data_IF_856678280413
#
_entry.id   IF_856678280413
#
_cell.length_a   1.000
_cell.length_b   1.000
_cell.length_c   1.000
_cell.angle_alpha   90.00
_cell.angle_beta   90.00
_cell.angle_gamma   90.00
#
_symmetry.space_group_name_H-M   'P 1'
#
loop_
_entity.id
_entity.type
_entity.pdbx_description
1 polymer ?
2 non-polymer ?
3 non-polymer ?
4 water ?
#
# COMPACT_ATOMS: atom_id res chain seq x y z
N UNK A 9 20.57 -5.72 -27.26
CA UNK A 9 20.29 -5.53 -25.84
C UNK A 9 19.01 -6.23 -25.41
N UNK A 10 19.06 -6.93 -24.29
CA UNK A 10 17.87 -7.54 -23.72
C UNK A 10 16.95 -6.44 -23.18
N UNK A 11 15.68 -6.41 -23.62
CA UNK A 11 14.76 -5.47 -22.96
C UNK A 11 14.33 -5.97 -21.59
N UNK A 12 14.02 -5.02 -20.72
CA UNK A 12 13.42 -5.34 -19.42
C UNK A 12 11.93 -5.56 -19.63
N UNK A 13 11.44 -6.69 -19.13
CA UNK A 13 10.04 -7.04 -19.23
C UNK A 13 9.44 -7.13 -17.83
N UNK A 14 8.45 -6.28 -17.57
CA UNK A 14 7.83 -6.20 -16.26
C UNK A 14 6.38 -6.63 -16.35
N UNK A 15 6.02 -7.64 -15.55
CA UNK A 15 4.66 -8.17 -15.55
C UNK A 15 3.84 -7.62 -14.40
N UNK A 16 2.69 -7.05 -14.74
CA UNK A 16 1.73 -6.58 -13.75
C UNK A 16 0.68 -7.67 -13.59
N UNK A 17 0.63 -8.28 -12.42
CA UNK A 17 -0.32 -9.36 -12.16
C UNK A 17 -1.34 -8.82 -11.17
N UNK A 18 -2.52 -8.49 -11.68
CA UNK A 18 -3.52 -7.74 -10.91
C UNK A 18 -4.91 -8.08 -11.34
N UNK A 19 -5.90 -7.70 -10.53
CA UNK A 19 -7.30 -7.76 -10.96
C UNK A 19 -7.56 -6.58 -11.87
N UNK A 20 -7.73 -6.85 -13.16
CA UNK A 20 -7.69 -5.77 -14.16
C UNK A 20 -8.98 -5.59 -14.93
N UNK A 21 -10.01 -6.37 -14.58
CA UNK A 21 -11.32 -6.19 -15.21
C UNK A 21 -12.41 -6.65 -14.27
N UNK A 22 -13.62 -6.17 -14.51
CA UNK A 22 -14.77 -6.68 -13.80
C UNK A 22 -15.06 -5.96 -12.49
N UNK A 23 -16.10 -6.43 -11.77
CA UNK A 23 -16.65 -5.71 -10.61
C UNK A 23 -15.73 -5.63 -9.40
N UNK A 24 -14.68 -6.45 -9.34
CA UNK A 24 -13.79 -6.43 -8.19
C UNK A 24 -12.48 -5.71 -8.50
N UNK A 25 -12.41 -5.02 -9.64
CA UNK A 25 -11.12 -4.51 -10.14
C UNK A 25 -10.81 -3.07 -9.75
N UNK A 26 -11.60 -2.42 -8.90
CA UNK A 26 -11.37 -1.01 -8.62
C UNK A 26 -9.95 -0.73 -8.11
N UNK A 27 -9.48 -1.56 -7.19
CA UNK A 27 -8.15 -1.34 -6.64
C UNK A 27 -7.07 -1.72 -7.65
N UNK A 28 -7.23 -2.87 -8.31
CA UNK A 28 -6.27 -3.31 -9.32
C UNK A 28 -6.10 -2.30 -10.44
N UNK A 29 -7.19 -1.64 -10.81
CA UNK A 29 -7.11 -0.63 -11.87
C UNK A 29 -6.36 0.63 -11.44
N UNK A 30 -6.36 0.93 -10.14
CA UNK A 30 -5.57 2.05 -9.62
C UNK A 30 -4.08 1.66 -9.59
N UNK A 31 -3.78 0.41 -9.27
CA UNK A 31 -2.40 -0.08 -9.47
C UNK A 31 -2.00 0.07 -10.93
N UNK A 32 -2.88 -0.32 -11.86
CA UNK A 32 -2.57 -0.16 -13.26
C UNK A 32 -2.28 1.29 -13.61
N UNK A 33 -3.12 2.21 -13.15
CA UNK A 33 -2.92 3.63 -13.44
C UNK A 33 -1.55 4.11 -12.94
N UNK A 34 -1.20 3.71 -11.72
CA UNK A 34 0.04 4.19 -11.09
C UNK A 34 1.27 3.57 -11.77
N UNK A 35 1.18 2.28 -12.09
CA UNK A 35 2.27 1.59 -12.78
C UNK A 35 2.47 2.15 -14.19
N UNK A 36 1.39 2.35 -14.93
CA UNK A 36 1.53 2.93 -16.27
C UNK A 36 2.04 4.36 -16.18
N UNK A 37 1.60 5.09 -15.15
CA UNK A 37 2.11 6.45 -14.97
C UNK A 37 3.64 6.47 -14.79
N UNK A 38 4.14 5.71 -13.82
CA UNK A 38 5.55 5.83 -13.49
C UNK A 38 6.48 5.08 -14.44
N UNK A 39 6.09 3.88 -14.86
CA UNK A 39 6.85 3.23 -15.92
C UNK A 39 6.76 4.04 -17.21
N UNK A 40 5.65 4.76 -17.39
CA UNK A 40 5.54 5.68 -18.51
C UNK A 40 6.59 6.78 -18.44
N UNK A 41 6.85 7.30 -17.25
CA UNK A 41 7.91 8.32 -17.10
C UNK A 41 9.28 7.72 -17.46
N UNK A 42 9.54 6.51 -16.99
CA UNK A 42 10.81 5.87 -17.31
C UNK A 42 10.92 5.66 -18.81
N UNK A 43 9.85 5.20 -19.44
CA UNK A 43 9.87 5.01 -20.89
C UNK A 43 10.02 6.31 -21.68
N UNK A 44 9.42 7.40 -21.20
CA UNK A 44 9.60 8.71 -21.84
C UNK A 44 11.07 9.11 -21.82
N UNK A 45 11.79 8.65 -20.80
CA UNK A 45 13.22 8.91 -20.68
C UNK A 45 14.10 7.95 -21.50
N UNK A 46 13.51 6.90 -22.05
CA UNK A 46 14.24 5.96 -22.88
C UNK A 46 14.18 4.51 -22.42
N UNK A 47 13.53 4.25 -21.28
CA UNK A 47 13.40 2.89 -20.81
C UNK A 47 14.59 2.42 -20.00
N UNK A 48 15.08 1.22 -20.31
CA UNK A 48 16.23 0.65 -19.61
C UNK A 48 17.06 -0.18 -20.58
N UNK A 49 18.38 -0.07 -20.48
CA UNK A 49 19.30 -0.93 -21.25
C UNK A 49 19.20 -0.67 -22.75
N UNK A 50 18.77 0.54 -23.12
CA UNK A 50 18.71 0.94 -24.51
C UNK A 50 17.43 0.53 -25.24
N UNK A 51 16.44 0.05 -24.50
CA UNK A 51 15.15 -0.33 -25.06
C UNK A 51 14.04 0.15 -24.16
N UNK A 52 12.86 0.35 -24.72
CA UNK A 52 11.69 0.60 -23.88
C UNK A 52 11.50 -0.57 -22.90
N UNK A 53 11.00 -0.27 -21.72
CA UNK A 53 10.56 -1.32 -20.81
C UNK A 53 9.21 -1.82 -21.30
N UNK A 54 9.10 -3.14 -21.44
CA UNK A 54 7.84 -3.74 -21.84
C UNK A 54 6.98 -4.01 -20.62
N UNK A 55 5.73 -3.59 -20.69
CA UNK A 55 4.78 -3.74 -19.60
C UNK A 55 3.81 -4.85 -20.00
N UNK A 56 3.92 -5.99 -19.34
CA UNK A 56 3.12 -7.16 -19.68
C UNK A 56 2.04 -7.31 -18.62
N UNK A 57 0.78 -7.17 -19.01
CA UNK A 57 -0.30 -7.21 -18.04
C UNK A 57 -0.97 -8.58 -18.01
N UNK A 58 -1.26 -9.07 -16.81
CA UNK A 58 -1.94 -10.34 -16.60
C UNK A 58 -3.12 -10.15 -15.66
N UNK A 59 -4.32 -10.21 -16.22
CA UNK A 59 -5.55 -10.04 -15.47
C UNK A 59 -5.80 -11.30 -14.65
N UNK A 60 -5.68 -11.18 -13.34
CA UNK A 60 -5.88 -12.29 -12.44
C UNK A 60 -7.28 -12.24 -11.85
N UNK A 61 -8.13 -13.16 -12.29
CA UNK A 61 -9.52 -13.20 -11.84
C UNK A 61 -9.75 -14.23 -10.75
N UNK A 62 -8.69 -14.93 -10.38
CA UNK A 62 -8.83 -16.09 -9.53
C UNK A 62 -8.08 -16.09 -8.21
N UNK A 63 -7.83 -14.91 -7.64
CA UNK A 63 -7.20 -14.83 -6.33
C UNK A 63 -5.84 -15.51 -6.31
N UNK A 64 -5.48 -16.13 -5.17
CA UNK A 64 -4.17 -16.79 -5.07
C UNK A 64 -3.95 -17.93 -6.08
N UNK A 65 -4.98 -18.73 -6.34
CA UNK A 65 -4.86 -19.79 -7.34
C UNK A 65 -4.58 -19.21 -8.72
N UNK A 66 -5.33 -18.17 -9.09
CA UNK A 66 -5.10 -17.49 -10.35
C UNK A 66 -3.70 -16.91 -10.44
N UNK A 67 -3.23 -16.33 -9.34
CA UNK A 67 -1.92 -15.69 -9.32
C UNK A 67 -0.79 -16.66 -9.62
N UNK A 68 -0.87 -17.88 -9.08
CA UNK A 68 0.19 -18.86 -9.32
C UNK A 68 0.29 -19.16 -10.82
N UNK A 69 -0.86 -19.31 -11.46
CA UNK A 69 -0.92 -19.55 -12.89
C UNK A 69 -0.35 -18.36 -13.66
N UNK A 70 -0.73 -17.15 -13.27
CA UNK A 70 -0.31 -15.96 -13.98
C UNK A 70 1.20 -15.69 -13.82
N UNK A 71 1.74 -15.96 -12.63
CA UNK A 71 3.18 -15.84 -12.43
C UNK A 71 3.97 -16.78 -13.33
N UNK A 72 3.51 -18.02 -13.44
CA UNK A 72 4.14 -18.97 -14.35
C UNK A 72 4.10 -18.46 -15.79
N UNK A 73 2.96 -17.91 -16.18
CA UNK A 73 2.80 -17.40 -17.54
C UNK A 73 3.73 -16.21 -17.79
N UNK A 74 3.80 -15.30 -16.82
CA UNK A 74 4.65 -14.13 -16.95
C UNK A 74 6.12 -14.50 -17.11
N UNK A 75 6.59 -15.43 -16.28
CA UNK A 75 7.97 -15.86 -16.35
C UNK A 75 8.26 -16.55 -17.69
N UNK A 76 7.33 -17.38 -18.14
CA UNK A 76 7.47 -18.05 -19.44
C UNK A 76 7.54 -17.03 -20.59
N UNK A 77 6.84 -15.91 -20.42
CA UNK A 77 6.84 -14.85 -21.42
C UNK A 77 8.09 -13.96 -21.33
N UNK A 78 8.99 -14.25 -20.40
CA UNK A 78 10.24 -13.53 -20.31
C UNK A 78 10.29 -12.42 -19.27
N UNK A 79 9.27 -12.30 -18.44
CA UNK A 79 9.29 -11.27 -17.40
C UNK A 79 10.41 -11.55 -16.40
N UNK A 80 11.23 -10.55 -16.13
CA UNK A 80 12.25 -10.66 -15.09
C UNK A 80 11.77 -10.03 -13.79
N UNK A 81 10.64 -9.33 -13.85
CA UNK A 81 10.09 -8.60 -12.72
C UNK A 81 8.57 -8.79 -12.69
N UNK A 82 8.05 -9.09 -11.51
CA UNK A 82 6.62 -9.20 -11.25
C UNK A 82 6.21 -8.06 -10.34
N UNK A 83 5.14 -7.36 -10.69
CA UNK A 83 4.59 -6.29 -9.86
C UNK A 83 3.14 -6.60 -9.49
N UNK A 84 2.80 -6.37 -8.22
CA UNK A 84 1.45 -6.62 -7.72
C UNK A 84 1.31 -5.88 -6.40
N UNK A 85 0.07 -5.56 -6.00
CA UNK A 85 -0.15 -4.95 -4.70
C UNK A 85 -1.53 -4.97 -4.08
N UNK A 86 -2.55 -5.46 -4.80
CA UNK A 86 -3.92 -5.27 -4.28
C UNK A 86 -4.38 -6.24 -3.20
N UNK A 87 -3.69 -7.36 -3.01
CA UNK A 87 -4.11 -8.34 -2.00
C UNK A 87 -2.93 -9.04 -1.38
N UNK A 88 -2.86 -9.05 -0.05
CA UNK A 88 -1.82 -9.82 0.63
C UNK A 88 -2.01 -11.32 0.52
N UNK A 89 -3.23 -11.76 0.27
CA UNK A 89 -3.47 -13.19 0.05
C UNK A 89 -2.77 -13.61 -1.25
N UNK A 90 -2.97 -12.82 -2.28
CA UNK A 90 -2.29 -13.04 -3.55
C UNK A 90 -0.77 -12.87 -3.40
N UNK A 91 -0.36 -11.83 -2.69
CA UNK A 91 1.08 -11.56 -2.50
C UNK A 91 1.80 -12.71 -1.80
N UNK A 92 1.14 -13.33 -0.82
CA UNK A 92 1.71 -14.47 -0.11
C UNK A 92 2.04 -15.59 -1.08
N UNK A 93 1.16 -15.81 -2.04
CA UNK A 93 1.39 -16.82 -3.07
C UNK A 93 2.50 -16.40 -4.03
N UNK A 94 2.42 -15.17 -4.54
CA UNK A 94 3.42 -14.70 -5.50
C UNK A 94 4.82 -14.74 -4.90
N UNK A 95 4.96 -14.25 -3.68
CA UNK A 95 6.29 -14.18 -3.10
C UNK A 95 6.91 -15.57 -2.92
N UNK A 96 6.10 -16.55 -2.54
CA UNK A 96 6.60 -17.91 -2.34
C UNK A 96 6.93 -18.58 -3.67
N UNK A 97 6.07 -18.40 -4.66
CA UNK A 97 6.35 -18.96 -5.98
C UNK A 97 7.62 -18.37 -6.60
N UNK A 98 7.82 -17.06 -6.43
CA UNK A 98 9.04 -16.43 -6.91
C UNK A 98 10.27 -16.93 -6.16
N UNK A 99 10.16 -17.03 -4.84
CA UNK A 99 11.27 -17.53 -4.02
C UNK A 99 11.68 -18.93 -4.44
N UNK A 100 10.69 -19.81 -4.62
CA UNK A 100 11.00 -21.18 -5.00
C UNK A 100 11.53 -21.30 -6.43
N UNK A 101 11.01 -20.50 -7.34
CA UNK A 101 11.54 -20.45 -8.69
C UNK A 101 13.01 -20.05 -8.67
N UNK A 102 13.30 -19.03 -7.88
CA UNK A 102 14.66 -18.50 -7.81
C UNK A 102 15.66 -19.51 -7.29
N UNK A 103 15.22 -20.34 -6.33
CA UNK A 103 16.09 -21.40 -5.83
C UNK A 103 16.47 -22.39 -6.91
N UNK A 104 15.56 -22.60 -7.85
CA UNK A 104 15.75 -23.59 -8.91
C UNK A 104 16.43 -23.01 -10.15
N UNK A 105 16.63 -21.68 -10.14
CA UNK A 105 17.14 -21.00 -11.32
C UNK A 105 18.20 -19.96 -10.99
N UNK A 106 19.28 -20.40 -10.35
CA UNK A 106 20.38 -19.54 -9.98
C UNK A 106 20.91 -18.79 -11.20
N UNK A 107 21.05 -17.48 -11.06
CA UNK A 107 21.55 -16.64 -12.14
C UNK A 107 20.45 -16.11 -13.04
N UNK A 108 19.24 -16.65 -12.90
CA UNK A 108 18.11 -16.22 -13.71
C UNK A 108 16.93 -15.82 -12.82
N UNK A 109 17.25 -15.25 -11.67
CA UNK A 109 16.23 -14.92 -10.67
C UNK A 109 15.24 -13.86 -11.14
N UNK A 110 14.02 -13.97 -10.62
CA UNK A 110 12.95 -13.03 -10.90
C UNK A 110 12.71 -12.16 -9.66
N UNK A 111 12.49 -10.86 -9.89
CA UNK A 111 12.19 -9.93 -8.79
C UNK A 111 10.69 -9.75 -8.60
N UNK A 112 10.27 -9.66 -7.35
CA UNK A 112 8.89 -9.30 -7.04
C UNK A 112 8.90 -7.91 -6.39
N UNK A 113 8.42 -6.92 -7.13
CA UNK A 113 8.21 -5.59 -6.57
C UNK A 113 6.80 -5.49 -6.04
N UNK A 114 6.71 -5.53 -4.72
CA UNK A 114 5.43 -5.47 -4.03
C UNK A 114 5.09 -4.01 -3.79
N UNK A 115 4.11 -3.52 -4.55
CA UNK A 115 3.78 -2.10 -4.49
C UNK A 115 2.64 -1.78 -3.54
N UNK A 116 2.16 -2.75 -2.78
CA UNK A 116 1.07 -2.44 -1.87
C UNK A 116 0.39 -3.55 -1.08
N UNK A 117 0.96 -4.75 -1.07
CA UNK A 117 0.41 -5.80 -0.20
C UNK A 117 1.03 -5.61 1.17
N UNK A 118 0.19 -5.34 2.17
CA UNK A 118 0.65 -4.73 3.41
C UNK A 118 0.74 -5.66 4.64
N UNK A 119 0.47 -6.95 4.44
CA UNK A 119 0.58 -7.90 5.55
C UNK A 119 2.01 -8.02 6.07
N UNK A 120 2.15 -8.17 7.38
CA UNK A 120 3.46 -8.19 8.01
C UNK A 120 4.42 -9.26 7.46
N UNK A 121 3.91 -10.45 7.19
CA UNK A 121 4.77 -11.58 6.85
C UNK A 121 5.67 -11.33 5.64
N UNK A 122 5.25 -10.46 4.73
CA UNK A 122 6.00 -10.25 3.49
C UNK A 122 7.41 -9.69 3.74
N UNK A 123 7.60 -9.00 4.87
CA UNK A 123 8.94 -8.56 5.27
C UNK A 123 9.34 -9.20 6.60
N UNK A 124 8.60 -10.24 7.00
CA UNK A 124 8.89 -10.98 8.23
C UNK A 124 9.20 -12.42 7.89
N UNK A 125 8.30 -13.33 8.26
CA UNK A 125 8.53 -14.76 8.07
C UNK A 125 8.71 -15.18 6.61
N UNK A 126 8.17 -14.39 5.67
CA UNK A 126 8.30 -14.70 4.25
C UNK A 126 9.28 -13.79 3.52
N UNK A 127 10.04 -13.01 4.27
CA UNK A 127 11.07 -12.13 3.72
C UNK A 127 12.08 -12.92 2.89
N UNK A 128 12.44 -12.42 1.70
CA UNK A 128 13.55 -12.99 0.94
C UNK A 128 14.15 -11.92 0.06
N UNK A 129 15.32 -12.21 -0.49
CA UNK A 129 16.14 -11.20 -1.15
C UNK A 129 15.47 -10.61 -2.39
N UNK A 130 14.66 -11.41 -3.09
CA UNK A 130 14.10 -10.96 -4.36
C UNK A 130 12.69 -10.40 -4.24
N UNK A 131 12.22 -10.21 -3.01
CA UNK A 131 11.03 -9.42 -2.74
C UNK A 131 11.43 -8.07 -2.16
N UNK A 132 10.76 -7.01 -2.64
CA UNK A 132 10.90 -5.68 -2.07
C UNK A 132 9.53 -5.09 -1.87
N UNK A 133 9.28 -4.54 -0.69
CA UNK A 133 8.01 -3.86 -0.41
C UNK A 133 8.20 -2.34 -0.39
N UNK A 134 7.41 -1.67 -1.21
CA UNK A 134 7.52 -0.22 -1.39
C UNK A 134 6.44 0.58 -0.68
N UNK A 135 5.50 -0.14 -0.09
CA UNK A 135 4.34 0.46 0.55
C UNK A 135 4.43 0.37 2.07
N UNK A 136 3.47 0.98 2.79
CA UNK A 136 3.39 0.66 4.22
C UNK A 136 3.06 -0.81 4.47
N UNK A 137 3.09 -1.15 5.75
CA UNK A 137 2.60 -2.44 6.21
C UNK A 137 1.68 -2.19 7.41
N UNK A 138 1.09 -3.23 7.96
CA UNK A 138 0.11 -3.04 9.04
C UNK A 138 0.67 -2.26 10.22
N UNK A 139 1.94 -2.54 10.56
CA UNK A 139 2.56 -1.87 11.70
C UNK A 139 2.73 -0.39 11.45
N UNK A 140 3.24 -0.04 10.27
CA UNK A 140 3.44 1.35 9.93
C UNK A 140 2.10 2.10 9.89
N UNK A 141 1.11 1.51 9.21
CA UNK A 141 -0.21 2.14 9.09
C UNK A 141 -0.80 2.46 10.46
N UNK A 142 -0.81 1.48 11.36
CA UNK A 142 -1.62 1.62 12.56
C UNK A 142 -0.91 2.27 13.74
N UNK A 143 0.40 2.18 13.79
CA UNK A 143 1.18 2.99 14.71
C UNK A 143 1.01 4.46 14.35
N UNK A 144 1.24 4.79 13.08
CA UNK A 144 1.18 6.19 12.68
C UNK A 144 -0.21 6.81 12.81
N UNK A 145 -1.26 6.08 12.43
CA UNK A 145 -2.59 6.66 12.52
C UNK A 145 -2.95 6.95 13.97
N UNK A 146 -2.64 6.01 14.87
CA UNK A 146 -2.98 6.19 16.27
C UNK A 146 -2.11 7.27 16.92
N UNK A 147 -0.81 7.23 16.67
CA UNK A 147 0.09 8.23 17.25
C UNK A 147 -0.23 9.63 16.75
N UNK A 148 -0.56 9.77 15.47
CA UNK A 148 -0.95 11.05 14.91
C UNK A 148 -2.18 11.62 15.59
N UNK A 149 -3.20 10.78 15.77
CA UNK A 149 -4.40 11.18 16.50
C UNK A 149 -4.05 11.61 17.94
N UNK A 150 -3.19 10.84 18.60
CA UNK A 150 -2.73 11.18 19.94
C UNK A 150 -2.03 12.54 19.99
N UNK A 151 -1.13 12.78 19.03
CA UNK A 151 -0.40 14.05 18.96
C UNK A 151 -1.35 15.24 18.78
N UNK A 152 -2.45 15.00 18.07
CA UNK A 152 -3.42 16.06 17.75
C UNK A 152 -4.44 16.22 18.87
N UNK A 153 -4.51 15.25 19.77
CA UNK A 153 -5.44 15.30 20.88
C UNK A 153 -6.84 14.82 20.53
N UNK A 154 -6.95 14.00 19.48
CA UNK A 154 -8.25 13.52 19.03
C UNK A 154 -8.41 12.00 19.14
N UNK A 155 -7.55 11.38 19.93
CA UNK A 155 -7.66 9.95 20.24
C UNK A 155 -8.29 9.74 21.62
N UNK A 156 -9.52 9.28 21.67
CA UNK A 156 -10.19 8.99 22.92
C UNK A 156 -9.67 7.71 23.56
N UNK A 157 -10.15 7.40 24.76
CA UNK A 157 -9.63 6.27 25.51
C UNK A 157 -10.22 4.93 25.10
N UNK A 158 -11.33 4.95 24.36
CA UNK A 158 -12.03 3.72 24.03
C UNK A 158 -12.04 3.48 22.52
N UNK A 159 -11.69 2.27 22.12
CA UNK A 159 -11.60 1.95 20.70
C UNK A 159 -12.23 0.61 20.37
N UNK A 160 -12.66 0.49 19.12
CA UNK A 160 -13.14 -0.76 18.55
C UNK A 160 -12.18 -1.13 17.42
N UNK A 161 -12.02 -2.43 17.16
CA UNK A 161 -11.24 -2.91 16.01
C UNK A 161 -12.14 -3.77 15.13
N UNK A 162 -12.28 -3.41 13.86
CA UNK A 162 -13.05 -4.23 12.93
C UNK A 162 -12.24 -4.46 11.66
N UNK A 163 -12.01 -5.73 11.31
CA UNK A 163 -11.16 -6.07 10.18
C UNK A 163 -11.62 -7.32 9.45
N UNK A 164 -11.06 -7.50 8.26
CA UNK A 164 -11.32 -8.64 7.39
C UNK A 164 -10.54 -9.87 7.87
N UNK A 165 -11.20 -11.03 7.82
CA UNK A 165 -10.56 -12.24 8.31
C UNK A 165 -9.65 -12.89 7.25
N UNK A 166 -8.51 -12.25 7.01
CA UNK A 166 -7.39 -12.83 6.26
C UNK A 166 -6.12 -12.20 6.80
N UNK A 167 -4.97 -12.56 6.24
CA UNK A 167 -3.67 -12.17 6.83
C UNK A 167 -3.61 -10.68 7.16
N UNK A 168 -4.03 -9.84 6.21
CA UNK A 168 -3.96 -8.39 6.42
C UNK A 168 -4.78 -7.91 7.62
N UNK A 169 -6.05 -8.31 7.68
CA UNK A 169 -6.92 -7.85 8.74
C UNK A 169 -6.52 -8.36 10.11
N UNK A 170 -6.05 -9.60 10.15
CA UNK A 170 -5.53 -10.18 11.39
C UNK A 170 -4.32 -9.36 11.86
N UNK A 171 -3.44 -8.99 10.94
CA UNK A 171 -2.28 -8.18 11.31
C UNK A 171 -2.70 -6.80 11.84
N UNK A 172 -3.73 -6.20 11.25
CA UNK A 172 -4.21 -4.92 11.75
C UNK A 172 -4.73 -5.08 13.18
N UNK A 173 -5.60 -6.07 13.40
CA UNK A 173 -6.11 -6.30 14.74
C UNK A 173 -4.98 -6.51 15.74
N UNK A 174 -4.02 -7.37 15.39
CA UNK A 174 -2.92 -7.66 16.30
C UNK A 174 -2.09 -6.42 16.60
N UNK A 175 -1.87 -5.60 15.58
CA UNK A 175 -1.14 -4.34 15.73
C UNK A 175 -1.87 -3.36 16.64
N UNK A 176 -3.16 -3.16 16.39
CA UNK A 176 -3.97 -2.25 17.18
C UNK A 176 -4.00 -2.69 18.65
N UNK A 177 -4.15 -3.99 18.90
CA UNK A 177 -4.12 -4.53 20.25
C UNK A 177 -2.73 -4.36 20.89
N UNK A 178 -1.67 -4.62 20.12
CA UNK A 178 -0.32 -4.51 20.65
C UNK A 178 0.06 -3.09 21.06
N UNK A 179 -0.49 -2.10 20.36
CA UNK A 179 -0.15 -0.70 20.59
C UNK A 179 -1.02 0.00 21.64
N UNK A 180 -2.06 -0.69 22.10
CA UNK A 180 -3.07 -0.10 22.99
C UNK A 180 -2.47 0.48 24.27
N UNK A 181 -1.61 -0.31 24.92
CA UNK A 181 -1.07 0.08 26.21
C UNK A 181 -0.20 1.34 26.12
N UNK A 182 0.71 1.37 25.16
CA UNK A 182 1.62 2.49 25.00
C UNK A 182 0.94 3.75 24.44
N UNK A 183 0.16 3.59 23.38
CA UNK A 183 -0.46 4.76 22.78
C UNK A 183 -1.61 5.28 23.63
N UNK A 184 -2.41 4.39 24.20
CA UNK A 184 -3.38 4.82 25.18
C UNK A 184 -4.84 4.75 24.79
N UNK A 185 -5.26 3.56 24.38
CA UNK A 185 -6.68 3.31 24.20
C UNK A 185 -6.94 1.90 24.70
N UNK A 186 -8.18 1.63 25.08
CA UNK A 186 -8.59 0.28 25.39
C UNK A 186 -9.35 -0.26 24.20
N UNK A 187 -8.97 -1.45 23.73
CA UNK A 187 -9.73 -2.11 22.69
C UNK A 187 -10.92 -2.79 23.38
N UNK A 188 -12.04 -2.08 23.43
CA UNK A 188 -13.22 -2.51 24.17
C UNK A 188 -13.81 -3.78 23.58
N UNK A 189 -13.82 -3.84 22.25
CA UNK A 189 -14.36 -4.99 21.55
C UNK A 189 -13.70 -5.05 20.19
N UNK A 190 -13.76 -6.21 19.56
CA UNK A 190 -13.15 -6.38 18.24
C UNK A 190 -13.86 -7.46 17.44
N UNK A 191 -13.73 -7.36 16.12
CA UNK A 191 -14.41 -8.24 15.20
C UNK A 191 -13.53 -8.54 13.99
N UNK A 192 -13.49 -9.79 13.58
CA UNK A 192 -13.00 -10.17 12.26
C UNK A 192 -14.18 -10.75 11.49
N UNK A 193 -14.38 -10.28 10.27
CA UNK A 193 -15.52 -10.72 9.49
C UNK A 193 -15.10 -11.28 8.14
N UNK A 194 -16.04 -11.96 7.49
CA UNK A 194 -15.81 -12.51 6.17
C UNK A 194 -15.35 -11.43 5.20
N UNK A 195 -14.53 -11.83 4.23
CA UNK A 195 -13.90 -10.88 3.33
C UNK A 195 -14.72 -10.67 2.07
N UNK A 196 -15.08 -9.41 1.83
CA UNK A 196 -15.73 -9.00 0.57
C UNK A 196 -17.01 -9.80 0.25
N UNK A 197 -17.84 -10.02 1.27
CA UNK A 197 -19.09 -10.73 1.06
C UNK A 197 -20.30 -10.04 1.71
N UNK A 198 -20.07 -9.35 2.82
CA UNK A 198 -21.16 -8.75 3.57
C UNK A 198 -21.76 -7.54 2.83
N UNK A 199 -23.06 -7.56 2.63
CA UNK A 199 -23.73 -6.50 1.88
C UNK A 199 -24.44 -5.51 2.80
N UNK A 200 -24.56 -5.87 4.06
CA UNK A 200 -25.25 -5.03 5.04
C UNK A 200 -24.46 -5.02 6.34
N UNK A 201 -23.80 -3.91 6.60
CA UNK A 201 -22.97 -3.79 7.79
C UNK A 201 -23.71 -3.25 9.00
N UNK A 202 -25.03 -3.05 8.88
CA UNK A 202 -25.80 -2.54 10.01
C UNK A 202 -25.59 -3.29 11.35
N UNK A 203 -25.57 -4.65 11.33
CA UNK A 203 -25.38 -5.32 12.62
C UNK A 203 -24.01 -5.06 13.24
N UNK A 204 -23.01 -4.83 12.40
CA UNK A 204 -21.66 -4.53 12.88
C UNK A 204 -21.59 -3.13 13.46
N UNK A 205 -22.26 -2.20 12.79
CA UNK A 205 -22.36 -0.84 13.30
C UNK A 205 -23.07 -0.83 14.66
N UNK A 206 -24.10 -1.67 14.81
CA UNK A 206 -24.80 -1.80 16.09
C UNK A 206 -23.85 -2.28 17.21
N UNK A 207 -22.99 -3.24 16.89
CA UNK A 207 -22.00 -3.73 17.85
C UNK A 207 -21.02 -2.62 18.26
N UNK A 208 -20.60 -1.83 17.28
CA UNK A 208 -19.71 -0.70 17.53
C UNK A 208 -20.39 0.32 18.44
N UNK A 209 -21.65 0.61 18.17
CA UNK A 209 -22.40 1.51 19.03
C UNK A 209 -22.49 1.02 20.47
N UNK A 210 -22.68 -0.29 20.66
CA UNK A 210 -22.79 -0.88 21.98
C UNK A 210 -21.51 -0.73 22.79
N UNK A 211 -20.39 -0.61 22.09
CA UNK A 211 -19.08 -0.58 22.74
C UNK A 211 -18.73 0.81 23.26
N UNK A 212 -19.50 1.81 22.86
CA UNK A 212 -19.33 3.18 23.34
C UNK A 212 -17.88 3.67 23.14
N UNK A 213 -17.45 3.70 21.88
CA UNK A 213 -16.07 4.01 21.58
C UNK A 213 -15.89 5.37 20.89
N UNK A 214 -14.68 5.88 20.97
CA UNK A 214 -14.32 7.14 20.32
C UNK A 214 -13.75 6.91 18.93
N UNK A 215 -13.08 5.77 18.76
CA UNK A 215 -12.34 5.48 17.54
C UNK A 215 -12.63 4.07 17.11
N UNK A 216 -12.81 3.87 15.81
CA UNK A 216 -12.94 2.55 15.21
C UNK A 216 -11.75 2.31 14.29
N UNK A 217 -10.82 1.46 14.69
CA UNK A 217 -9.69 1.12 13.84
C UNK A 217 -10.08 0.08 12.83
N UNK A 218 -9.77 0.32 11.55
CA UNK A 218 -10.06 -0.68 10.53
C UNK A 218 -9.11 -0.58 9.35
N UNK A 219 -8.64 -1.75 8.90
CA UNK A 219 -7.90 -1.87 7.66
C UNK A 219 -8.77 -2.24 6.47
N UNK A 220 -10.09 -2.12 6.60
CA UNK A 220 -10.99 -2.53 5.52
C UNK A 220 -10.79 -1.67 4.27
N UNK A 221 -11.15 -2.25 3.13
CA UNK A 221 -11.07 -1.56 1.85
C UNK A 221 -12.08 -2.18 0.91
N UNK A 222 -12.21 -1.62 -0.28
CA UNK A 222 -13.25 -2.04 -1.22
C UNK A 222 -14.62 -1.97 -0.52
N UNK A 223 -15.52 -2.88 -0.86
CA UNK A 223 -16.87 -2.87 -0.28
C UNK A 223 -16.88 -2.97 1.25
N UNK A 224 -15.89 -3.66 1.81
CA UNK A 224 -15.82 -3.84 3.25
C UNK A 224 -15.59 -2.53 4.01
N UNK A 225 -15.06 -1.52 3.32
CA UNK A 225 -15.06 -0.17 3.90
C UNK A 225 -16.20 0.70 3.33
N UNK A 226 -16.42 0.64 2.02
CA UNK A 226 -17.47 1.45 1.40
C UNK A 226 -18.84 1.22 2.04
N UNK A 227 -19.20 -0.05 2.23
CA UNK A 227 -20.53 -0.37 2.76
C UNK A 227 -20.58 -0.22 4.27
N UNK A 228 -19.43 -0.37 4.92
CA UNK A 228 -19.32 -0.11 6.35
C UNK A 228 -19.57 1.38 6.62
N UNK A 229 -18.96 2.25 5.81
CA UNK A 229 -19.17 3.69 5.93
C UNK A 229 -20.64 4.06 5.68
N UNK A 230 -21.24 3.43 4.68
CA UNK A 230 -22.64 3.69 4.37
C UNK A 230 -23.55 3.33 5.55
N UNK A 231 -23.31 2.16 6.14
CA UNK A 231 -24.08 1.72 7.30
C UNK A 231 -23.86 2.64 8.49
N UNK A 232 -22.62 3.08 8.70
CA UNK A 232 -22.30 4.03 9.76
C UNK A 232 -23.07 5.33 9.55
N UNK A 233 -23.12 5.79 8.30
CA UNK A 233 -23.85 7.01 7.98
C UNK A 233 -25.34 6.87 8.26
N UNK A 234 -25.93 5.76 7.84
CA UNK A 234 -27.34 5.52 8.08
C UNK A 234 -27.70 5.48 9.56
N UNK A 235 -26.76 5.04 10.39
CA UNK A 235 -26.98 4.91 11.82
C UNK A 235 -26.62 6.18 12.60
N UNK A 236 -26.04 7.15 11.91
CA UNK A 236 -25.57 8.37 12.56
C UNK A 236 -24.44 8.11 13.55
N UNK A 237 -23.56 7.17 13.21
CA UNK A 237 -22.47 6.78 14.10
C UNK A 237 -21.64 7.97 14.51
N UNK A 238 -21.35 8.07 15.80
CA UNK A 238 -20.61 9.21 16.33
C UNK A 238 -19.10 8.97 16.36
N UNK A 239 -18.69 7.73 16.56
CA UNK A 239 -17.27 7.38 16.58
C UNK A 239 -16.64 7.71 15.24
N UNK A 240 -15.34 8.00 15.26
CA UNK A 240 -14.63 8.26 14.02
C UNK A 240 -13.74 7.08 13.67
N UNK A 241 -13.72 6.74 12.39
CA UNK A 241 -12.86 5.67 11.90
C UNK A 241 -11.41 6.14 11.80
N UNK A 242 -10.49 5.27 12.21
CA UNK A 242 -9.07 5.49 12.04
C UNK A 242 -8.58 4.39 11.13
N UNK A 243 -8.13 4.76 9.94
CA UNK A 243 -8.01 3.81 8.85
C UNK A 243 -6.69 3.87 8.12
N UNK A 244 -6.48 2.86 7.28
CA UNK A 244 -5.41 2.87 6.29
C UNK A 244 -5.91 3.26 4.91
N UNK A 245 -7.20 3.04 4.63
CA UNK A 245 -7.68 3.09 3.24
C UNK A 245 -8.92 3.94 3.01
N UNK A 246 -9.23 4.87 3.92
CA UNK A 246 -10.45 5.66 3.74
C UNK A 246 -10.43 6.53 2.48
N UNK A 247 -9.24 6.88 1.98
CA UNK A 247 -9.18 7.74 0.81
C UNK A 247 -9.35 6.99 -0.52
N UNK A 248 -9.67 5.70 -0.47
CA UNK A 248 -10.15 5.03 -1.66
C UNK A 248 -11.36 5.78 -2.20
N UNK A 249 -11.40 6.05 -3.51
CA UNK A 249 -12.56 6.76 -4.06
C UNK A 249 -13.88 6.08 -3.71
N UNK A 250 -14.84 6.89 -3.26
CA UNK A 250 -16.18 6.41 -2.93
C UNK A 250 -16.56 6.48 -1.46
N UNK A 251 -15.59 6.34 -0.56
CA UNK A 251 -15.88 6.30 0.87
C UNK A 251 -16.47 7.58 1.45
N UNK A 252 -15.94 8.73 1.05
CA UNK A 252 -16.41 9.99 1.60
C UNK A 252 -17.82 10.32 1.12
N UNK A 253 -18.12 10.03 -0.15
CA UNK A 253 -19.47 10.14 -0.63
C UNK A 253 -20.42 9.28 0.20
N UNK A 254 -20.03 8.04 0.46
CA UNK A 254 -20.87 7.14 1.24
C UNK A 254 -21.02 7.58 2.68
N UNK A 255 -20.02 8.30 3.21
CA UNK A 255 -20.07 8.81 4.57
C UNK A 255 -21.22 9.79 4.77
N UNK A 256 -21.58 10.50 3.70
CA UNK A 256 -22.65 11.47 3.76
C UNK A 256 -22.53 12.40 4.94
N UNK A 257 -23.57 12.44 5.77
CA UNK A 257 -23.68 13.39 6.87
C UNK A 257 -22.63 13.22 7.97
N UNK A 258 -21.97 12.07 8.05
CA UNK A 258 -20.97 11.85 9.10
C UNK A 258 -19.54 11.96 8.60
N UNK A 259 -19.35 12.59 7.44
CA UNK A 259 -18.04 12.63 6.80
C UNK A 259 -16.94 13.28 7.64
N UNK A 260 -17.25 14.38 8.32
CA UNK A 260 -16.24 15.16 9.02
C UNK A 260 -15.50 14.33 10.08
N UNK A 261 -14.18 14.41 10.08
CA UNK A 261 -13.41 13.97 11.23
C UNK A 261 -12.85 12.56 11.22
N UNK A 262 -13.17 11.78 10.20
CA UNK A 262 -12.54 10.46 10.06
C UNK A 262 -11.10 10.62 9.63
N UNK A 263 -10.30 9.59 9.89
CA UNK A 263 -8.86 9.70 9.82
C UNK A 263 -8.23 8.60 8.97
N UNK A 264 -7.17 8.95 8.25
CA UNK A 264 -6.39 7.96 7.50
C UNK A 264 -4.92 8.35 7.62
N UNK A 265 -4.02 7.36 7.59
CA UNK A 265 -2.58 7.60 7.50
C UNK A 265 -2.08 6.96 6.22
N UNK A 266 -1.43 7.75 5.38
CA UNK A 266 -0.95 7.27 4.06
C UNK A 266 0.40 7.90 3.74
N UNK A 267 1.07 7.40 2.68
CA UNK A 267 2.37 8.00 2.32
C UNK A 267 2.28 9.36 1.63
N UNK A 268 1.10 9.95 1.50
CA UNK A 268 0.97 11.13 0.65
C UNK A 268 -0.29 11.97 0.95
N UNK A 269 -0.15 13.28 0.77
CA UNK A 269 -1.31 14.14 0.66
C UNK A 269 -0.87 15.30 -0.24
N UNK A 270 -1.75 15.76 -1.15
CA UNK A 270 -1.36 16.84 -2.05
C UNK A 270 -0.80 18.09 -1.36
N UNK A 271 -1.27 18.39 -0.14
CA UNK A 271 -0.86 19.59 0.59
C UNK A 271 0.18 19.33 1.66
N UNK A 272 0.71 18.12 1.73
CA UNK A 272 1.58 17.76 2.84
C UNK A 272 3.03 18.16 2.64
N UNK A 273 3.45 18.39 1.41
CA UNK A 273 4.84 18.75 1.14
C UNK A 273 4.94 19.90 0.15
N UNK A 274 4.20 20.96 0.45
CA UNK A 274 4.32 22.21 -0.28
C UNK A 274 4.11 22.08 -1.77
N UNK A 275 4.89 22.82 -2.54
CA UNK A 275 4.73 22.83 -3.99
C UNK A 275 5.05 21.47 -4.64
N UNK A 276 5.96 20.70 -4.06
CA UNK A 276 6.33 19.41 -4.62
C UNK A 276 5.16 18.42 -4.62
N UNK A 277 4.45 18.31 -3.50
CA UNK A 277 3.35 17.35 -3.43
C UNK A 277 2.21 17.78 -4.34
N UNK A 278 1.95 19.09 -4.39
CA UNK A 278 0.87 19.57 -5.22
C UNK A 278 1.17 19.43 -6.71
N UNK A 279 2.42 19.66 -7.11
CA UNK A 279 2.79 19.53 -8.51
C UNK A 279 2.62 18.08 -8.98
N UNK A 280 2.97 17.13 -8.11
CA UNK A 280 2.74 15.73 -8.42
C UNK A 280 1.26 15.42 -8.58
N UNK A 281 0.42 15.91 -7.67
CA UNK A 281 -1.02 15.68 -7.75
C UNK A 281 -1.55 16.16 -9.09
N UNK A 282 -1.14 17.37 -9.49
CA UNK A 282 -1.60 17.93 -10.75
C UNK A 282 -1.10 17.15 -11.97
N UNK A 283 0.15 16.74 -11.95
CA UNK A 283 0.69 15.99 -13.09
C UNK A 283 0.02 14.62 -13.21
N UNK A 284 -0.18 13.97 -12.07
CA UNK A 284 -0.82 12.66 -12.06
C UNK A 284 -2.25 12.77 -12.59
N UNK A 285 -2.98 13.81 -12.19
CA UNK A 285 -4.30 14.03 -12.75
C UNK A 285 -4.28 14.30 -14.26
N UNK A 286 -3.29 15.07 -14.72
CA UNK A 286 -3.15 15.34 -16.15
C UNK A 286 -3.02 14.04 -16.94
N UNK A 287 -2.25 13.10 -16.40
CA UNK A 287 -2.01 11.84 -17.09
C UNK A 287 -3.14 10.83 -16.92
N UNK A 288 -3.62 10.64 -15.70
CA UNK A 288 -4.56 9.55 -15.43
C UNK A 288 -6.02 10.00 -15.44
N UNK A 289 -6.26 11.30 -15.30
CA UNK A 289 -7.62 11.80 -15.21
C UNK A 289 -8.11 12.03 -13.78
N UNK A 290 -7.38 11.57 -12.77
CA UNK A 290 -7.78 11.79 -11.38
C UNK A 290 -6.58 12.10 -10.50
N UNK A 291 -6.84 12.77 -9.39
CA UNK A 291 -5.80 13.01 -8.39
C UNK A 291 -5.40 11.69 -7.74
N UNK A 292 -4.13 11.56 -7.36
CA UNK A 292 -3.65 10.31 -6.77
C UNK A 292 -4.09 10.16 -5.32
N UNK A 293 -4.52 8.96 -4.96
CA UNK A 293 -4.86 8.69 -3.56
C UNK A 293 -4.77 7.19 -3.33
N UNK A 294 -4.99 6.79 -2.07
CA UNK A 294 -5.17 5.38 -1.75
C UNK A 294 -3.92 4.61 -2.18
N UNK A 295 -4.03 3.57 -3.01
CA UNK A 295 -2.88 2.72 -3.36
C UNK A 295 -1.86 3.38 -4.29
N UNK A 296 -2.24 4.50 -4.92
CA UNK A 296 -1.44 5.04 -6.01
C UNK A 296 -0.08 5.65 -5.59
N UNK A 297 -0.04 6.49 -4.53
CA UNK A 297 1.25 7.07 -4.17
C UNK A 297 2.36 6.06 -3.87
N UNK A 298 2.10 5.00 -3.10
CA UNK A 298 3.15 4.01 -2.82
C UNK A 298 3.64 3.37 -4.11
N UNK A 299 2.73 3.09 -5.03
CA UNK A 299 3.11 2.46 -6.29
C UNK A 299 3.99 3.39 -7.11
N UNK A 300 3.61 4.66 -7.20
CA UNK A 300 4.42 5.63 -7.94
C UNK A 300 5.78 5.85 -7.27
N UNK A 301 5.77 6.10 -5.97
CA UNK A 301 7.01 6.43 -5.28
C UNK A 301 7.96 5.22 -5.27
N UNK A 302 7.39 4.03 -5.11
CA UNK A 302 8.18 2.83 -5.17
C UNK A 302 8.84 2.67 -6.52
N UNK A 303 8.07 2.93 -7.58
CA UNK A 303 8.63 2.82 -8.92
C UNK A 303 9.62 3.95 -9.22
N UNK A 304 9.49 5.08 -8.53
CA UNK A 304 10.54 6.12 -8.60
C UNK A 304 11.84 5.63 -7.98
N UNK A 305 11.76 4.94 -6.84
CA UNK A 305 12.97 4.37 -6.25
C UNK A 305 13.55 3.30 -7.17
N UNK A 306 12.69 2.45 -7.72
CA UNK A 306 13.11 1.45 -8.69
C UNK A 306 13.81 2.09 -9.88
N UNK A 307 13.24 3.17 -10.41
CA UNK A 307 13.85 3.86 -11.52
C UNK A 307 15.23 4.42 -11.18
N UNK A 308 15.38 4.89 -9.95
CA UNK A 308 16.66 5.38 -9.49
C UNK A 308 17.68 4.24 -9.43
N UNK A 309 17.25 3.08 -8.93
CA UNK A 309 18.08 1.89 -8.94
C UNK A 309 18.56 1.54 -10.34
N UNK A 310 17.66 1.59 -11.32
CA UNK A 310 18.01 1.25 -12.69
C UNK A 310 19.11 2.18 -13.22
N UNK A 311 19.05 3.45 -12.83
CA UNK A 311 20.06 4.41 -13.26
C UNK A 311 21.44 4.06 -12.70
N UNK A 312 21.46 3.33 -11.60
CA UNK A 312 22.71 3.06 -10.87
C UNK A 312 23.31 1.70 -11.19
N UNK A 313 22.61 0.90 -11.98
CA UNK A 313 23.13 -0.38 -12.41
C UNK A 313 24.32 -0.13 -13.33
N UNK A 314 25.42 -0.83 -13.08
CA UNK A 314 26.62 -0.65 -13.89
C UNK A 314 26.39 -1.16 -15.31
N UNK A 315 26.80 -0.37 -16.31
CA UNK A 315 26.72 -0.83 -17.71
C UNK A 315 27.44 -2.17 -17.87
N UNK A 316 26.78 -3.13 -18.52
CA UNK A 316 27.35 -4.44 -18.72
C UNK A 316 27.62 -4.74 -20.19
N UNK A 317 27.37 -5.99 -20.58
CA UNK A 317 27.56 -6.40 -21.97
C UNK A 317 26.21 -6.57 -22.68
N UNK A 318 25.16 -6.06 -22.06
CA UNK A 318 23.84 -6.07 -22.68
C UNK A 318 22.80 -6.92 -21.97
N UNK A 319 23.25 -7.82 -21.09
CA UNK A 319 22.33 -8.69 -20.37
C UNK A 319 21.74 -7.99 -19.17
N UNK A 320 20.56 -8.43 -18.76
CA UNK A 320 19.93 -7.89 -17.55
C UNK A 320 20.13 -8.83 -16.38
N UNK A 321 20.64 -8.29 -15.29
CA UNK A 321 20.98 -9.06 -14.11
C UNK A 321 20.13 -8.59 -12.95
N UNK A 322 19.17 -9.42 -12.54
CA UNK A 322 18.25 -9.02 -11.50
C UNK A 322 18.90 -8.92 -10.13
N UNK A 323 20.02 -9.62 -9.91
CA UNK A 323 20.73 -9.48 -8.65
C UNK A 323 21.35 -8.09 -8.57
N UNK A 324 21.93 -7.63 -9.67
CA UNK A 324 22.48 -6.28 -9.72
C UNK A 324 21.37 -5.24 -9.52
N UNK A 325 20.20 -5.47 -10.11
CA UNK A 325 19.09 -4.56 -9.90
C UNK A 325 18.67 -4.55 -8.43
N UNK A 326 18.59 -5.73 -7.83
CA UNK A 326 18.21 -5.84 -6.42
C UNK A 326 19.17 -5.07 -5.51
N UNK A 327 20.47 -5.24 -5.74
CA UNK A 327 21.47 -4.52 -4.95
C UNK A 327 21.34 -3.02 -5.17
N UNK A 328 21.07 -2.61 -6.41
CA UNK A 328 20.89 -1.20 -6.69
C UNK A 328 19.67 -0.64 -5.94
N UNK A 329 18.60 -1.42 -5.81
CA UNK A 329 17.44 -0.96 -5.05
C UNK A 329 17.82 -0.75 -3.59
N UNK A 330 18.54 -1.73 -3.02
CA UNK A 330 19.02 -1.59 -1.65
C UNK A 330 19.82 -0.32 -1.43
N UNK A 331 20.62 0.05 -2.43
CA UNK A 331 21.54 1.17 -2.31
C UNK A 331 20.95 2.52 -2.72
N UNK A 332 19.74 2.49 -3.28
CA UNK A 332 19.18 3.69 -3.90
C UNK A 332 18.41 4.57 -2.93
N UNK A 333 18.41 5.87 -3.21
CA UNK A 333 17.57 6.82 -2.50
C UNK A 333 17.06 7.83 -3.52
N UNK A 334 15.82 8.27 -3.36
CA UNK A 334 15.26 9.23 -4.29
C UNK A 334 14.39 10.24 -3.57
N UNK A 335 14.43 11.49 -4.04
CA UNK A 335 13.53 12.53 -3.53
C UNK A 335 12.22 12.43 -4.29
N UNK A 336 11.17 11.98 -3.61
CA UNK A 336 9.86 11.90 -4.21
C UNK A 336 9.10 13.19 -3.91
N UNK A 337 7.87 13.32 -4.44
CA UNK A 337 7.09 14.52 -4.11
C UNK A 337 6.75 14.65 -2.63
N UNK A 338 7.00 13.59 -1.84
CA UNK A 338 6.74 13.63 -0.40
C UNK A 338 8.01 13.68 0.43
N UNK A 339 9.15 13.58 -0.21
CA UNK A 339 10.42 13.59 0.50
C UNK A 339 11.24 12.35 0.22
N UNK A 340 12.13 12.02 1.14
CA UNK A 340 13.08 10.94 0.91
C UNK A 340 12.45 9.56 0.95
N UNK A 341 12.89 8.74 0.01
CA UNK A 341 12.46 7.38 -0.06
C UNK A 341 13.72 6.49 -0.22
N UNK A 342 13.83 5.45 0.59
CA UNK A 342 14.97 4.55 0.50
C UNK A 342 14.52 3.13 0.86
N UNK A 343 15.45 2.19 0.87
CA UNK A 343 15.13 0.79 1.09
C UNK A 343 15.97 0.21 2.22
N UNK A 344 15.33 -0.43 3.20
CA UNK A 344 16.08 -1.09 4.26
C UNK A 344 16.56 -2.45 3.78
N UNK A 345 17.86 -2.72 3.91
CA UNK A 345 18.41 -3.93 3.34
C UNK A 345 18.05 -5.19 4.12
N UNK A 346 17.84 -5.05 5.43
CA UNK A 346 17.59 -6.20 6.29
C UNK A 346 16.40 -7.02 5.84
N UNK A 347 15.33 -6.33 5.46
CA UNK A 347 14.05 -6.97 5.23
C UNK A 347 13.39 -6.53 3.93
N UNK A 348 13.99 -5.55 3.26
CA UNK A 348 13.42 -4.94 2.07
C UNK A 348 12.05 -4.30 2.31
N UNK A 349 11.94 -3.63 3.46
CA UNK A 349 10.86 -2.70 3.72
C UNK A 349 11.35 -1.29 3.39
N UNK A 350 10.62 -0.59 2.52
CA UNK A 350 10.99 0.78 2.18
C UNK A 350 10.78 1.75 3.36
N UNK A 351 11.61 2.78 3.40
CA UNK A 351 11.57 3.82 4.42
C UNK A 351 11.09 5.11 3.76
N UNK A 352 10.04 5.71 4.32
CA UNK A 352 9.40 6.87 3.71
C UNK A 352 8.51 7.55 4.77
N UNK A 353 8.19 8.84 4.56
CA UNK A 353 7.31 9.53 5.51
C UNK A 353 5.86 9.06 5.42
N UNK A 354 5.12 9.27 6.51
CA UNK A 354 3.68 9.01 6.57
C UNK A 354 2.94 10.27 7.00
N UNK A 355 1.79 10.49 6.39
CA UNK A 355 0.99 11.67 6.65
C UNK A 355 -0.36 11.27 7.20
N UNK A 356 -0.67 11.75 8.39
CA UNK A 356 -1.97 11.49 8.99
C UNK A 356 -2.91 12.63 8.65
N UNK A 357 -4.12 12.27 8.23
CA UNK A 357 -5.05 13.19 7.56
C UNK A 357 -6.46 13.06 8.12
N UNK A 358 -7.18 14.17 8.16
CA UNK A 358 -8.57 14.18 8.63
C UNK A 358 -9.51 14.61 7.51
N UNK A 359 -10.72 14.07 7.50
CA UNK A 359 -11.71 14.52 6.54
C UNK A 359 -12.27 15.87 6.97
N UNK A 360 -12.15 16.87 6.09
CA UNK A 360 -12.41 18.26 6.45
C UNK A 360 -12.79 19.07 5.23
N UNK A 361 -13.64 20.07 5.43
CA UNK A 361 -13.99 20.99 4.36
C UNK A 361 -12.81 21.88 4.01
N UNK A 362 -11.82 21.93 4.89
CA UNK A 362 -10.64 22.77 4.67
C UNK A 362 -9.69 22.21 3.62
N UNK A 363 -9.82 20.92 3.28
CA UNK A 363 -8.92 20.31 2.31
C UNK A 363 -9.04 20.98 0.95
N UNK A 364 -7.91 21.25 0.31
CA UNK A 364 -7.91 21.87 -1.01
C UNK A 364 -8.47 20.94 -2.08
N UNK A 365 -8.02 19.69 -2.07
CA UNK A 365 -8.46 18.68 -3.02
C UNK A 365 -9.59 17.89 -2.38
N UNK A 366 -10.78 17.99 -2.98
CA UNK A 366 -11.98 17.36 -2.43
C UNK A 366 -12.09 15.90 -2.85
N UNK A 367 -12.76 15.11 -2.02
CA UNK A 367 -13.01 13.70 -2.31
C UNK A 367 -14.43 13.48 -2.80
N UNK A 368 -14.57 12.66 -3.85
CA UNK A 368 -15.87 12.16 -4.32
C UNK A 368 -16.85 13.26 -4.71
N UNK A 369 -16.34 14.41 -5.10
CA UNK A 369 -17.20 15.53 -5.48
C UNK A 369 -17.96 16.16 -4.32
N UNK A 370 -17.54 15.85 -3.09
CA UNK A 370 -18.18 16.42 -1.90
C UNK A 370 -17.50 17.72 -1.49
N UNK A 371 -17.99 18.31 -0.40
CA UNK A 371 -17.38 19.50 0.17
C UNK A 371 -16.16 19.16 1.03
N UNK A 372 -15.92 17.86 1.21
CA UNK A 372 -14.85 17.38 2.10
C UNK A 372 -13.70 16.75 1.32
N UNK A 373 -12.50 16.88 1.86
CA UNK A 373 -11.36 16.11 1.38
C UNK A 373 -10.45 15.76 2.53
N UNK A 374 -9.30 15.20 2.21
CA UNK A 374 -8.32 14.81 3.21
C UNK A 374 -7.35 15.94 3.48
N UNK A 375 -7.32 16.39 4.73
CA UNK A 375 -6.48 17.50 5.15
C UNK A 375 -5.38 16.93 6.05
N UNK A 376 -4.11 17.16 5.68
CA UNK A 376 -3.01 16.63 6.49
C UNK A 376 -2.85 17.39 7.80
N UNK A 377 -2.55 16.70 8.90
CA UNK A 377 -2.30 17.38 10.16
C UNK A 377 -1.02 16.95 10.89
N UNK A 378 -0.39 15.87 10.44
CA UNK A 378 0.85 15.39 11.03
C UNK A 378 1.64 14.57 10.02
N UNK A 379 2.91 14.89 9.85
CA UNK A 379 3.78 14.07 9.02
C UNK A 379 4.88 13.47 9.88
N UNK A 380 5.00 12.16 9.83
CA UNK A 380 6.09 11.46 10.49
C UNK A 380 7.20 11.23 9.49
N UNK A 381 8.44 11.46 9.90
CA UNK A 381 9.58 11.22 9.03
C UNK A 381 9.72 9.72 8.73
N UNK A 382 10.56 9.39 7.75
CA UNK A 382 10.88 8.00 7.46
C UNK A 382 11.36 7.25 8.70
N UNK A 383 12.27 7.85 9.45
CA UNK A 383 12.75 7.21 10.67
C UNK A 383 11.64 7.01 11.71
N UNK A 384 10.73 7.97 11.79
CA UNK A 384 9.60 7.86 12.70
C UNK A 384 8.55 6.84 12.24
N UNK A 385 8.50 6.60 10.93
CA UNK A 385 7.43 5.78 10.35
C UNK A 385 7.74 4.30 10.23
N UNK A 386 8.96 3.99 9.78
CA UNK A 386 9.28 2.59 9.49
C UNK A 386 9.23 1.74 10.76
N UNK A 387 8.69 0.52 10.64
CA UNK A 387 8.57 -0.37 11.78
C UNK A 387 9.91 -1.04 12.06
N UNK A 388 10.11 -1.56 13.28
CA UNK A 388 11.36 -2.26 13.56
C UNK A 388 11.47 -3.51 12.69
N UNK A 389 12.68 -3.95 12.41
CA UNK A 389 12.87 -5.20 11.71
C UNK A 389 12.23 -6.31 12.55
N UNK A 390 11.38 -7.11 11.91
CA UNK A 390 10.63 -8.11 12.63
C UNK A 390 11.52 -9.23 13.13
N UNK A 391 11.19 -9.76 14.29
CA UNK A 391 11.95 -10.85 14.89
C UNK A 391 12.05 -12.04 13.96
N UNK A 392 11.01 -12.24 13.15
CA UNK A 392 10.93 -13.39 12.25
C UNK A 392 11.67 -13.19 10.93
N UNK A 393 12.27 -12.02 10.74
CA UNK A 393 12.98 -11.72 9.50
C UNK A 393 14.37 -12.34 9.43
N UNK A 394 14.60 -13.09 8.36
CA UNK A 394 15.94 -13.57 8.01
C UNK A 394 16.04 -13.42 6.50
N UNK A 395 17.15 -12.89 6.02
CA UNK A 395 17.31 -12.78 4.57
C UNK A 395 18.67 -13.33 4.16
N UNK A 396 18.68 -14.15 3.14
CA UNK A 396 19.92 -14.65 2.57
C UNK A 396 20.51 -13.61 1.63
N UNK A 397 21.81 -13.34 1.79
CA UNK A 397 22.52 -12.44 0.91
C UNK A 397 22.97 -13.21 -0.32
N UNK A 398 23.27 -12.50 -1.42
CA UNK A 398 23.97 -13.18 -2.52
C UNK A 398 25.34 -13.62 -2.01
N UNK A 399 25.67 -14.91 -2.12
CA UNK A 399 24.78 -15.90 -2.69
C UNK A 399 25.49 -17.25 -2.74
X LIG B 1 -3.81 -6.06 1.60
X LIG B 1 -4.34 -7.19 1.46
X LIG B 1 -2.55 -6.03 1.57
X LIG B 1 -4.64 -4.83 1.80
X LIG C 1 1.33 18.36 7.57
X LIG C 1 1.15 18.99 8.64
X LIG C 1 1.45 17.12 7.68
X LIG C 1 1.36 19.06 6.23
X LIG D 1 -2.59 -2.86 -1.65
X LIG E 1 21.76 -1.73 5.27
#
# INVERSE_FOLDING_TARGET
MAHHHHHHAEPLKIALVETLSGPQASTGLLYRAAVLYQLGKINEAGGFNGEKIQILEYDNQGGPVGAADRVKAAIADGAQIIVQGSSSAVAGQITEDVRKYNLRNKGKEVLYLNLGAEALELTGSKCHFYHFRFSPNAAIRFKTVAQGMKDKGILGERAYSINQNYSWGVDVENTVVANAKEIGYEVVDKTLHEVNKIQDFSPYVAKIQAANVDTVFTGNWSNDLLLLMKAASGAGLKAKFATSFLDQPGNIGNAGAIAEGHIVSTPFNPEANGEASMAFAEDYKKVTGHYPSYVEPAAVFGLQLFGEALKNVKPGEGKINTTDIALAIENASVKTPMGDYSMRSDDHQAKFPMVVQEVSKKARIKADGTEYGFLPFKTFTGDESIDPVQESCSMKRPG
ACT C O OXT CH3
ACT C O OXT CH3
NA NA
NA NA
#
